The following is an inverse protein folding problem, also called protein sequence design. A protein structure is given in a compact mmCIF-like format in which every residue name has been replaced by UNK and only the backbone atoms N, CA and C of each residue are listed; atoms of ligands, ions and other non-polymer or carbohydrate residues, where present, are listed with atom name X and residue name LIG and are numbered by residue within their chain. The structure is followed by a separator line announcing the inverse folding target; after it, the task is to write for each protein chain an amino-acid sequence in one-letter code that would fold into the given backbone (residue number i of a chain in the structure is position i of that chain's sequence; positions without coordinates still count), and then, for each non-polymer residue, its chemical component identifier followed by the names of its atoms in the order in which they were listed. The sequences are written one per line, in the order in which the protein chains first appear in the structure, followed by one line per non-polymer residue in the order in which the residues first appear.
data_IF_763726813742
#
_entry.id   IF_763726813742
#
_cell.length_a   1.000
_cell.length_b   1.000
_cell.length_c   1.000
_cell.angle_alpha   90.00
_cell.angle_beta   90.00
_cell.angle_gamma   90.00
#
_symmetry.space_group_name_H-M   'P 1'
#
loop_
_entity.id
_entity.type
_entity.pdbx_description
1 polymer ?
#
# COMPACT_ATOMS: atom_id res chain seq x y z
N UNK A 1 20.93 11.88 28.35
CA UNK A 1 19.66 12.31 27.79
C UNK A 1 20.71 13.50 27.09
N UNK A 2 21.25 13.36 26.03
CA UNK A 2 21.68 14.32 25.11
C UNK A 2 21.70 14.35 23.24
N UNK A 3 20.39 13.04 23.30
CA UNK A 3 20.18 12.75 21.52
C UNK A 3 18.81 13.09 20.99
N UNK A 4 17.72 14.60 21.65
CA UNK A 4 16.66 14.43 21.43
C UNK A 4 16.61 15.89 20.71
N UNK A 5 18.03 16.66 20.27
CA UNK A 5 17.70 17.58 20.02
C UNK A 5 17.88 18.56 18.63
N UNK A 6 18.32 17.67 17.71
CA UNK A 6 18.73 17.78 16.55
C UNK A 6 17.64 17.84 16.02
N UNK A 7 16.32 17.26 15.58
CA UNK A 7 14.99 17.74 14.85
C UNK A 7 14.91 18.83 15.13
N UNK A 8 14.85 19.84 13.57
CA UNK A 8 14.27 21.47 14.13
C UNK A 8 12.72 20.81 13.60
N UNK A 9 11.79 21.12 13.69
CA UNK A 9 10.47 21.45 13.13
C UNK A 9 9.64 21.49 11.81
N UNK A 10 10.69 22.49 11.34
CA UNK A 10 10.35 22.50 9.74
C UNK A 10 10.90 21.30 8.69
N UNK A 11 11.77 20.67 9.59
CA UNK A 11 12.49 19.07 9.17
C UNK A 11 11.54 17.87 9.69
N UNK A 12 10.48 17.96 10.69
CA UNK A 12 9.77 16.90 11.24
C UNK A 12 8.75 17.43 10.19
N UNK A 13 8.17 18.66 10.05
CA UNK A 13 6.84 19.09 8.77
C UNK A 13 6.92 18.20 7.62
N UNK A 14 8.43 18.21 7.00
CA UNK A 14 8.90 17.47 5.91
C UNK A 14 8.89 16.02 5.72
N UNK A 15 9.44 15.42 6.90
CA UNK A 15 9.45 14.21 6.85
C UNK A 15 7.42 14.06 7.04
N UNK A 16 7.07 14.71 7.49
CA UNK A 16 5.64 14.27 8.31
C UNK A 16 4.87 14.58 6.58
N UNK A 17 4.85 15.05 6.31
CA UNK A 17 4.13 15.80 4.52
C UNK A 17 4.63 14.95 3.85
N UNK A 18 5.89 14.35 3.57
CA UNK A 18 6.08 13.03 2.71
C UNK A 18 5.57 12.01 3.11
N UNK A 19 5.59 11.70 4.41
CA UNK A 19 4.60 10.11 4.78
C UNK A 19 3.25 10.77 4.50
N UNK A 20 2.60 11.86 4.95
CA UNK A 20 1.29 11.71 4.42
C UNK A 20 0.70 11.65 2.91
N UNK A 21 1.86 11.98 1.93
CA UNK A 21 1.31 12.00 0.66
C UNK A 21 1.81 10.84 0.22
N UNK A 22 2.57 9.75 1.06
CA UNK A 22 2.96 8.53 0.43
C UNK A 22 1.82 8.05 0.80
N UNK A 23 1.12 7.84 2.11
CA UNK A 23 -0.34 7.14 2.53
C UNK A 23 -1.42 7.02 1.59
N UNK A 24 -1.63 8.81 1.35
CA UNK A 24 -2.71 9.28 0.36
C UNK A 24 -2.38 8.37 -0.80
N UNK A 25 -1.42 8.55 -1.30
CA UNK A 25 -1.17 7.34 -2.90
C UNK A 25 -1.19 6.25 -2.95
N UNK A 26 -0.82 5.55 -1.60
CA UNK A 26 -0.87 4.42 -1.33
C UNK A 26 -2.19 3.93 -1.45
N UNK A 27 -3.30 4.79 -0.76
CA UNK A 27 -4.75 4.69 -0.85
C UNK A 27 -5.23 4.31 -1.81
N UNK A 28 -5.37 5.80 -2.86
CA UNK A 28 -5.27 5.71 -4.05
C UNK A 28 -5.08 4.81 -5.29
N UNK A 29 -3.94 3.91 -5.28
CA UNK A 29 -3.63 3.17 -5.68
C UNK A 29 -4.46 1.42 -5.43
N UNK A 30 -4.44 1.47 -4.07
CA UNK A 30 -5.57 0.06 -3.90
C UNK A 30 -6.62 0.64 -4.22
N UNK A 31 -7.33 1.55 -3.60
CA UNK A 31 -8.90 1.91 -4.43
C UNK A 31 -8.89 1.52 -6.06
N UNK A 32 -8.17 2.24 -6.84
CA UNK A 32 -8.09 1.86 -8.11
C UNK A 32 -8.03 0.25 -8.49
N UNK A 33 -6.97 -0.16 -7.57
CA UNK A 33 -6.80 -1.55 -8.13
C UNK A 33 -7.71 -2.40 -8.30
N UNK A 34 -8.88 -2.18 -6.90
CA UNK A 34 -9.82 -3.21 -6.48
C UNK A 34 -10.88 -2.92 -8.06
N UNK A 35 -10.96 -1.42 -8.19
CA UNK A 35 -12.28 -1.03 -8.79
C UNK A 35 -11.32 -1.91 -10.37
N UNK A 36 -10.28 -2.20 -10.37
CA UNK A 36 -9.52 -2.68 -11.57
C UNK A 36 -10.43 -4.62 -11.33
N UNK A 37 -9.89 -4.66 -10.16
CA UNK A 37 -10.36 -6.01 -10.31
C UNK A 37 -12.25 -6.27 -10.33
N UNK A 38 -12.67 -5.67 -10.24
CA UNK A 38 -14.18 -5.44 -10.07
C UNK A 38 -14.13 -5.63 -11.51
N UNK A 39 -14.29 -4.59 -12.70
CA UNK A 39 -14.46 -4.62 -13.59
C UNK A 39 -13.82 -5.84 -14.53
N UNK A 40 -12.94 -6.31 -14.10
CA UNK A 40 -12.36 -7.96 -14.78
C UNK A 40 -13.06 -9.26 -14.27
N UNK A 41 -13.61 -8.81 -12.96
CA UNK A 41 -14.34 -10.22 -12.60
C UNK A 41 -15.22 -10.30 -13.45
N UNK A 42 -15.51 -11.69 -13.54
CA UNK A 42 -16.61 -12.57 -14.19
C UNK A 42 -17.74 -13.00 -13.06
N UNK A 43 -17.51 -13.93 -12.11
CA UNK A 43 -18.09 -14.40 -11.23
C UNK A 43 -17.08 -14.56 -9.77
N UNK A 44 -16.07 -14.02 -10.06
CA UNK A 44 -15.07 -13.87 -9.12
C UNK A 44 -15.58 -12.82 -7.80
N UNK A 45 -15.72 -13.09 -6.52
CA UNK A 45 -15.52 -12.55 -4.98
C UNK A 45 -14.65 -11.98 -4.58
N UNK A 46 -14.86 -10.51 -4.74
CA UNK A 46 -13.71 -9.68 -4.29
C UNK A 46 -13.92 -9.07 -3.14
N UNK A 47 -12.85 -9.49 -2.12
CA UNK A 47 -12.81 -8.97 -0.80
C UNK A 47 -11.53 -8.16 -0.27
N UNK A 48 -12.48 -7.02 -0.23
CA UNK A 48 -11.14 -5.80 0.32
C UNK A 48 -10.74 -5.86 2.05
N UNK A 49 -9.68 -6.37 2.57
CA UNK A 49 -9.40 -6.22 3.74
C UNK A 49 -8.79 -4.78 4.34
N UNK A 50 -9.22 -4.82 5.30
CA UNK A 50 -8.53 -3.67 6.43
C UNK A 50 -9.92 -2.14 6.02
N UNK A 51 -8.88 -0.99 6.37
CA UNK A 51 -9.27 0.64 5.55
C UNK A 51 -8.10 0.90 4.03
N UNK A 52 -8.86 -0.70 3.19
CA UNK A 52 -8.49 -0.36 1.91
C UNK A 52 -6.59 -0.96 1.96
N UNK A 53 -6.28 -2.33 2.40
CA UNK A 53 -4.90 -2.51 2.65
C UNK A 53 -4.22 -3.83 1.69
N UNK A 54 -5.47 -4.85 1.63
CA UNK A 54 -5.31 -5.81 0.76
C UNK A 54 -6.21 -6.62 -0.30
N UNK A 55 -6.50 -7.27 -0.88
CA UNK A 55 -7.42 -7.84 -1.77
C UNK A 55 -7.46 -9.11 -1.66
N UNK A 56 -8.65 -10.09 -1.33
CA UNK A 56 -9.06 -11.52 -2.03
C UNK A 56 -9.69 -11.35 -3.11
N UNK A 57 -9.16 -12.14 -3.96
CA UNK A 57 -9.95 -12.49 -5.23
C UNK A 57 -10.35 -13.93 -5.32
N UNK A 58 -11.77 -14.24 -5.08
CA UNK A 58 -11.59 -15.93 -5.20
C UNK A 58 -12.51 -16.22 -5.83
N UNK A 59 -12.55 -17.44 -6.70
CA UNK A 59 -12.93 -18.55 -7.63
C UNK A 59 -13.16 -19.52 -7.55
N UNK A 60 -14.12 -20.66 -7.41
CA UNK A 60 -13.93 -22.07 -7.51
C UNK A 60 -12.88 -22.83 -6.60
N UNK A 61 -13.32 -22.09 -5.39
CA UNK A 61 -12.53 -22.91 -4.25
C UNK A 61 -10.94 -22.35 -4.18
N UNK A 62 -10.19 -21.75 -4.92
CA UNK A 62 -8.93 -20.45 -5.43
C UNK A 62 -9.57 -19.25 -4.87
N UNK A 63 -8.13 -18.91 -4.23
CA UNK A 63 -8.26 -17.68 -3.42
C UNK A 63 -6.75 -16.80 -3.83
N UNK A 64 -6.82 -15.66 -4.24
CA UNK A 64 -5.78 -14.88 -5.08
C UNK A 64 -5.34 -14.05 -3.97
N UNK A 65 -4.90 -13.80 -2.79
CA UNK A 65 -3.99 -12.96 -2.12
C UNK A 65 -3.63 -11.57 -2.89
N UNK A 66 -3.77 -10.39 -2.94
CA UNK A 66 -2.81 -9.59 -3.74
C UNK A 66 -2.43 -8.18 -2.55
N UNK A 67 -1.69 -8.50 -2.05
CA UNK A 67 -0.94 -7.73 -1.21
C UNK A 67 -0.50 -6.50 -1.98
N UNK A 68 -0.64 -4.66 -1.05
CA UNK A 68 -0.49 -3.99 -1.76
C UNK A 68 0.68 -3.19 -0.59
N UNK A 69 1.71 -3.23 -1.27
CA UNK A 69 2.75 -2.47 -0.70
C UNK A 69 3.41 -0.93 -1.59
N UNK A 70 2.52 -0.16 -1.73
CA UNK A 70 3.12 1.32 -1.96
C UNK A 70 4.50 1.66 -1.29
N UNK A 71 5.39 1.85 -2.83
CA UNK A 71 7.09 2.47 -2.32
C UNK A 71 7.12 3.69 -2.98
N UNK A 72 6.91 4.22 -2.34
CA UNK A 72 6.77 5.72 -3.18
C UNK A 72 8.47 6.07 -3.47
N UNK A 73 9.51 5.29 -2.52
CA UNK A 73 10.58 5.72 -2.75
C UNK A 73 11.54 4.47 -2.97
N UNK A 74 11.63 4.00 -4.46
CA UNK A 74 12.45 3.18 -4.95
C UNK A 74 13.17 3.43 -6.68
N UNK A 75 14.09 3.82 -5.82
CA UNK A 75 15.13 4.44 -7.20
C UNK A 75 15.30 3.12 -7.69
N UNK A 76 15.53 2.37 -6.94
CA UNK A 76 16.12 1.31 -7.15
C UNK A 76 14.96 -0.01 -7.06
N UNK A 77 14.49 -0.41 -7.70
CA UNK A 77 13.78 -2.23 -7.39
C UNK A 77 14.35 -3.38 -6.75
N UNK A 78 14.04 -3.92 -5.59
CA UNK A 78 14.58 -4.65 -4.51
C UNK A 78 13.51 -5.88 -4.64
N UNK A 79 13.63 -7.46 -5.01
CA UNK A 79 12.96 -8.54 -4.94
C UNK A 79 12.37 -8.37 -3.70
N UNK A 80 13.52 -8.36 -2.59
CA UNK A 80 12.39 -8.16 -0.81
C UNK A 80 11.28 -7.00 -0.86
N UNK A 81 10.52 -6.36 -1.65
CA UNK A 81 9.75 -6.00 -1.97
C UNK A 81 8.13 -6.64 -2.28
N UNK A 82 8.37 -7.57 -2.71
CA UNK A 82 7.28 -7.94 -4.11
C UNK A 82 6.69 -9.13 -2.76
N UNK A 83 7.73 -9.71 -2.38
CA UNK A 83 7.54 -11.16 -1.50
C UNK A 83 7.68 -11.22 -0.10
N UNK A 84 7.12 -10.96 0.75
CA UNK A 84 7.08 -11.31 2.23
C UNK A 84 6.63 -12.95 2.48
N UNK A 85 7.04 -13.41 2.86
CA UNK A 85 6.21 -14.88 3.29
C UNK A 85 5.26 -14.29 4.09
#
# INVERSE_FOLDING_TARGET
MFLATYFNEASIEKIMGRVADSTIKGFMYQFNLTLNQILQASDDIIKMEGIVEDIDVSFNDHVTAIQCKYHEEQQKFQWSTVIQF
#
